data_IF_607608298910
#
_entry.id   IF_607608298910
#
_cell.length_a   1.000
_cell.length_b   1.000
_cell.length_c   1.000
_cell.angle_alpha   90.00
_cell.angle_beta   90.00
_cell.angle_gamma   90.00
#
_symmetry.space_group_name_H-M   'P 1'
#
loop_
_entity.id
_entity.type
_entity.pdbx_description
1 polymer ?
#
# COMPACT_ATOMS: atom_id res chain seq x y z
N UNK A 1 10.83 25.16 -27.52
CA UNK A 1 10.54 26.48 -26.51
C UNK A 1 9.24 27.04 -26.30
N UNK A 2 8.45 26.65 -24.98
CA UNK A 2 7.33 26.63 -25.03
C UNK A 2 7.10 27.21 -23.68
N UNK A 3 6.98 28.60 -23.62
CA UNK A 3 6.78 29.47 -21.96
C UNK A 3 5.00 29.21 -21.66
N UNK A 4 4.69 28.95 -20.69
CA UNK A 4 3.64 28.58 -19.87
C UNK A 4 3.37 29.80 -18.99
N UNK A 5 2.26 30.64 -18.67
CA UNK A 5 2.21 31.48 -17.89
C UNK A 5 1.69 30.89 -16.26
N UNK A 6 2.84 32.04 -15.23
CA UNK A 6 2.34 31.67 -14.06
C UNK A 6 1.07 31.74 -13.35
N UNK A 7 0.37 30.39 -13.20
CA UNK A 7 -0.58 30.70 -12.17
C UNK A 7 -0.56 31.00 -10.68
N UNK A 8 -1.28 32.35 -10.46
CA UNK A 8 -1.52 33.05 -8.81
C UNK A 8 -2.01 32.24 -8.06
N UNK A 9 -0.81 31.35 -7.18
CA UNK A 9 -1.45 30.67 -5.73
C UNK A 9 -2.20 31.66 -4.72
N UNK A 10 -3.66 31.41 -3.86
CA UNK A 10 -4.47 32.17 -3.27
C UNK A 10 -3.26 31.96 -2.14
N UNK A 11 -3.45 32.95 -1.15
CA UNK A 11 -3.35 33.03 0.02
C UNK A 11 -4.05 32.57 1.23
N UNK A 12 -3.61 31.70 1.49
CA UNK A 12 -4.56 30.79 2.33
C UNK A 12 -4.30 31.04 3.91
N UNK A 13 -4.29 32.25 4.18
CA UNK A 13 -4.02 32.54 5.64
C UNK A 13 -4.50 31.78 6.93
N UNK A 14 -3.39 30.88 7.56
CA UNK A 14 -3.09 30.88 8.74
C UNK A 14 -4.42 31.42 9.97
N UNK A 15 -5.09 30.16 10.53
CA UNK A 15 -6.13 30.35 11.53
C UNK A 15 -6.05 29.12 12.69
N UNK A 16 -5.03 28.43 12.93
CA UNK A 16 -4.49 27.46 14.07
C UNK A 16 -4.61 27.62 15.07
N UNK A 17 -4.23 29.30 15.78
CA UNK A 17 -3.57 29.47 17.10
C UNK A 17 -4.35 30.19 18.47
N UNK A 18 -5.68 29.71 18.20
CA UNK A 18 -7.20 30.06 18.96
C UNK A 18 -7.38 28.96 19.60
N UNK A 19 -6.87 27.40 19.07
CA UNK A 19 -7.52 26.58 20.07
C UNK A 19 -6.79 25.66 21.24
N UNK A 20 -5.68 26.17 21.11
CA UNK A 20 -4.31 25.70 21.74
C UNK A 20 -4.50 26.43 23.74
N UNK A 21 -5.37 27.07 23.78
CA UNK A 21 -5.23 27.86 25.27
C UNK A 21 -6.65 26.45 26.00
N UNK A 22 -7.98 26.83 25.32
CA UNK A 22 -8.70 25.78 25.97
C UNK A 22 -8.16 24.06 26.24
N UNK A 23 -7.14 23.12 25.54
CA UNK A 23 -6.01 22.05 26.24
C UNK A 23 -5.88 21.87 27.05
N UNK A 24 -4.69 23.46 27.28
CA UNK A 24 -4.28 23.13 28.32
C UNK A 24 -4.79 23.34 29.84
N UNK A 25 -5.69 24.34 29.71
CA UNK A 25 -6.67 24.66 30.86
C UNK A 25 -7.76 22.81 31.58
N UNK A 26 -7.94 22.60 30.44
CA UNK A 26 -8.78 21.37 30.56
C UNK A 26 -7.81 19.92 31.31
N UNK A 27 -6.77 19.96 30.83
CA UNK A 27 -5.18 18.96 30.95
C UNK A 27 -5.12 19.31 32.75
N UNK A 28 -5.66 20.70 33.19
CA UNK A 28 -5.11 21.05 34.75
C UNK A 28 -6.11 20.87 35.60
N UNK A 29 -7.18 20.96 35.16
CA UNK A 29 -8.38 20.65 35.51
C UNK A 29 -8.66 19.09 36.06
N UNK A 30 -8.15 18.29 34.97
CA UNK A 30 -8.30 16.43 34.71
C UNK A 30 -6.86 16.08 35.79
N UNK A 31 -5.88 17.13 35.65
CA UNK A 31 -5.05 16.54 36.91
C UNK A 31 -5.00 16.98 38.21
N UNK A 32 -6.42 18.10 38.67
CA UNK A 32 -6.88 18.37 39.56
C UNK A 32 -7.32 17.32 40.60
N UNK A 33 -8.39 16.58 39.34
CA UNK A 33 -9.41 15.60 39.69
C UNK A 33 -8.27 14.05 40.14
N UNK A 34 -7.74 13.68 39.37
CA UNK A 34 -6.80 12.82 39.78
C UNK A 34 -6.12 12.64 41.67
N UNK A 35 -6.46 14.35 42.42
CA UNK A 35 -5.53 14.25 43.20
C UNK A 35 -4.46 13.77 43.91
N UNK A 36 -3.22 13.76 42.12
CA UNK A 36 -2.04 12.97 42.61
C UNK A 36 -0.92 13.96 42.68
N UNK A 37 -0.68 14.97 44.15
CA UNK A 37 0.13 16.51 43.69
C UNK A 37 1.62 16.03 43.53
N UNK A 38 1.79 14.66 43.31
CA UNK A 38 3.57 14.32 42.69
C UNK A 38 3.52 14.62 41.59
N UNK A 39 2.62 14.01 40.69
CA UNK A 39 2.70 13.77 39.32
C UNK A 39 2.34 15.21 38.48
N UNK A 40 1.17 16.16 39.70
CA UNK A 40 0.76 17.27 39.34
C UNK A 40 2.37 18.82 39.58
N UNK A 41 2.96 18.13 40.11
CA UNK A 41 3.91 18.96 40.82
C UNK A 41 5.00 18.53 39.45
N UNK A 42 5.28 17.39 39.12
CA UNK A 42 6.19 16.87 37.70
C UNK A 42 5.84 17.57 36.65
N UNK A 43 4.64 17.20 36.09
CA UNK A 43 3.75 18.36 34.69
C UNK A 43 4.29 19.89 34.72
N UNK A 44 4.49 20.17 36.09
CA UNK A 44 4.47 21.59 36.28
C UNK A 44 6.10 22.00 36.44
N UNK A 45 7.11 20.94 36.58
CA UNK A 45 8.29 20.93 36.52
C UNK A 45 8.54 21.55 35.32
N UNK A 46 8.27 19.54 34.46
CA UNK A 46 8.67 19.43 33.21
C UNK A 46 8.17 20.46 32.05
N UNK A 47 7.01 21.28 32.47
CA UNK A 47 6.60 22.17 31.38
C UNK A 47 7.78 23.56 31.87
N UNK A 48 8.13 23.20 32.82
CA UNK A 48 9.32 25.05 33.14
C UNK A 48 8.18 25.99 33.80
N UNK A 49 7.35 25.64 34.78
CA UNK A 49 6.49 26.44 35.72
C UNK A 49 7.16 26.84 36.63
N UNK A 50 6.66 27.76 37.63
CA UNK A 50 7.26 28.23 38.48
C UNK A 50 7.27 27.45 39.63
N UNK A 51 7.40 27.14 40.43
CA UNK A 51 7.07 26.52 41.77
C UNK A 51 6.07 26.97 42.93
N UNK A 52 5.15 26.97 42.60
CA UNK A 52 3.87 27.44 42.84
C UNK A 52 2.44 26.62 43.69
N UNK A 53 3.14 25.56 44.82
CA UNK A 53 1.74 25.37 45.16
C UNK A 53 0.71 25.83 45.38
N UNK A 54 0.93 27.54 46.33
CA UNK A 54 -0.20 28.06 46.86
C UNK A 54 -1.35 28.20 45.52
N UNK A 55 -0.73 28.76 44.80
CA UNK A 55 -1.32 28.90 43.08
C UNK A 55 -2.21 27.73 42.62
N UNK A 56 -1.11 26.91 42.20
CA UNK A 56 -1.58 25.25 42.29
C UNK A 56 -2.69 24.81 42.55
N UNK A 57 -2.95 25.01 44.31
CA UNK A 57 -3.98 24.78 44.83
C UNK A 57 -5.31 24.91 45.03
N UNK A 58 -4.72 26.25 44.51
CA UNK A 58 -6.17 27.53 44.85
C UNK A 58 -6.75 27.39 43.28
N UNK A 59 -5.96 26.66 42.30
CA UNK A 59 -6.88 26.67 41.30
C UNK A 59 -7.31 24.88 41.24
N UNK A 60 -7.28 23.95 41.54
CA UNK A 60 -7.69 22.88 41.79
C UNK A 60 -8.97 23.00 43.14
N UNK A 61 -8.83 23.69 43.49
CA UNK A 61 -10.19 23.91 45.01
C UNK A 61 -11.23 24.54 44.04
N UNK A 62 -10.74 25.59 43.22
CA UNK A 62 -12.11 26.55 42.26
C UNK A 62 -12.65 25.30 41.14
N UNK A 63 -11.83 23.84 41.37
CA UNK A 63 -12.45 23.38 39.98
C UNK A 63 -13.01 21.60 40.38
N UNK A 64 -12.76 21.59 41.53
CA UNK A 64 -12.92 19.98 42.10
C UNK A 64 -13.11 20.00 43.54
N UNK A 65 -13.18 21.02 44.58
CA UNK A 65 -13.81 20.96 45.43
C UNK A 65 -13.05 20.29 46.74
N UNK A 66 -11.55 19.90 46.75
CA UNK A 66 -10.86 20.10 47.49
C UNK A 66 -10.42 18.55 48.58
N UNK A 67 -9.95 17.50 47.40
CA UNK A 67 -9.93 16.11 47.84
C UNK A 67 -8.21 16.26 48.32
N UNK A 68 -8.02 16.93 48.96
CA UNK A 68 -6.21 16.95 49.49
C UNK A 68 -5.92 15.62 50.41
N UNK A 69 -5.39 14.43 49.76
CA UNK A 69 -5.20 13.80 50.92
C UNK A 69 -3.53 14.42 51.68
N UNK A 70 -3.71 13.69 53.05
CA UNK A 70 -1.90 14.49 53.80
C UNK A 70 -0.82 14.37 53.27
N UNK A 71 -0.07 15.31 53.11
CA UNK A 71 1.23 15.77 52.83
C UNK A 71 1.14 16.29 51.08
N UNK A 72 0.06 16.88 50.42
CA UNK A 72 -0.16 17.59 49.53
C UNK A 72 1.21 18.50 48.84
N UNK A 73 1.33 19.18 50.11
CA UNK A 73 2.70 20.12 49.42
C UNK A 73 3.69 19.45 49.09
N UNK A 74 4.60 18.19 50.45
CA UNK A 74 5.57 17.91 49.85
C UNK A 74 5.61 17.09 48.65
N UNK A 75 4.38 16.24 48.19
CA UNK A 75 4.22 15.56 46.93
C UNK A 75 4.42 16.26 45.75
N UNK A 76 3.67 18.05 46.08
CA UNK A 76 3.86 18.44 45.21
C UNK A 76 5.14 19.12 44.59
N UNK A 77 5.95 19.38 45.81
CA UNK A 77 7.58 19.83 45.30
C UNK A 77 8.71 18.83 45.14
N UNK A 78 8.56 17.62 45.54
CA UNK A 78 9.30 16.23 45.35
C UNK A 78 8.85 16.12 43.80
N UNK A 79 7.68 16.02 43.30
CA UNK A 79 6.77 15.89 42.07
C UNK A 79 8.12 17.32 41.02
N UNK A 80 7.45 18.54 41.26
CA UNK A 80 8.09 19.36 40.84
C UNK A 80 9.33 19.68 40.53
N UNK A 81 10.34 19.19 41.70
CA UNK A 81 12.02 19.22 41.65
C UNK A 81 12.12 18.25 40.05
N UNK A 82 11.92 17.19 40.40
CA UNK A 82 12.11 15.90 39.16
C UNK A 82 11.51 16.36 37.89
N UNK A 83 10.44 16.90 37.92
CA UNK A 83 10.15 17.41 36.57
C UNK A 83 11.08 18.78 35.78
N UNK A 84 11.41 19.88 37.29
CA UNK A 84 12.20 20.81 36.69
C UNK A 84 13.43 20.06 36.19
N UNK A 85 14.20 18.82 36.93
CA UNK A 85 15.39 18.24 36.23
C UNK A 85 15.06 17.27 35.23
N UNK A 86 13.71 16.88 34.85
CA UNK A 86 13.99 16.12 33.45
C UNK A 86 13.36 17.42 32.40
N UNK A 87 13.00 18.54 32.84
CA UNK A 87 12.85 19.94 31.76
C UNK A 87 14.47 20.15 31.17
N UNK A 88 15.52 20.78 31.89
CA UNK A 88 16.46 20.73 31.93
C UNK A 88 17.67 19.77 31.58
N UNK A 89 17.38 18.84 31.50
CA UNK A 89 17.80 17.25 31.50
C UNK A 89 17.59 16.93 30.44
N UNK A 90 16.50 16.93 29.51
CA UNK A 90 16.13 16.99 28.26
C UNK A 90 16.61 18.06 27.08
N UNK A 91 16.68 19.57 27.50
CA UNK A 91 17.68 20.37 26.60
C UNK A 91 19.24 20.12 26.40
N UNK A 92 19.56 19.39 27.85
CA UNK A 92 21.10 19.13 27.68
C UNK A 92 21.33 17.90 26.91
N UNK A 93 20.45 16.81 26.66
CA UNK A 93 20.69 15.46 26.03
C UNK A 93 20.34 16.18 24.40
N UNK A 94 19.19 17.12 24.38
CA UNK A 94 19.53 17.52 22.98
C UNK A 94 20.42 18.08 22.48
N UNK A 95 20.93 18.94 23.28
CA UNK A 95 22.35 20.04 22.79
C UNK A 95 23.48 19.04 22.83
N UNK A 96 23.76 18.16 23.54
CA UNK A 96 24.65 17.05 23.47
C UNK A 96 24.83 16.56 22.18
N UNK A 97 23.63 16.01 21.77
CA UNK A 97 23.48 15.02 20.82
C UNK A 97 23.82 15.90 19.28
N UNK A 98 23.60 17.49 19.37
CA UNK A 98 23.99 18.30 18.24
C UNK A 98 25.41 18.58 18.67
N UNK A 99 25.93 18.18 19.32
CA UNK A 99 27.83 18.51 19.47
C UNK A 99 27.34 20.27 19.73
N UNK A 100 26.46 20.38 20.82
CA UNK A 100 26.63 22.21 20.99
C UNK A 100 27.65 22.08 22.36
N UNK A 101 28.27 22.94 22.54
CA UNK A 101 29.67 23.24 23.87
C UNK A 101 28.04 23.40 25.02
N UNK A 102 28.58 22.91 26.32
CA UNK A 102 28.17 23.02 27.22
C UNK A 102 27.51 24.46 28.18
N UNK A 103 28.34 25.76 27.21
CA UNK A 103 28.15 27.21 27.12
C UNK A 103 26.38 27.31 26.47
N UNK A 104 26.04 26.20 26.21
CA UNK A 104 24.87 26.44 25.45
C UNK A 104 23.49 27.18 26.49
N UNK A 105 23.79 26.33 27.22
CA UNK A 105 22.85 26.61 28.97
C UNK A 105 22.55 27.96 28.99
N UNK A 106 23.42 28.92 28.68
CA UNK A 106 23.34 30.18 29.08
C UNK A 106 22.41 30.81 28.18
N UNK A 107 22.46 30.25 26.66
CA UNK A 107 21.13 30.97 25.61
C UNK A 107 20.29 29.92 26.05
N UNK A 108 19.91 29.11 26.48
CA UNK A 108 18.49 28.70 27.15
C UNK A 108 18.32 29.69 28.41
N UNK A 109 19.00 30.04 29.29
CA UNK A 109 18.82 31.04 30.27
C UNK A 109 18.35 31.95 29.74
N UNK A 110 18.71 32.69 29.05
CA UNK A 110 18.56 33.97 27.64
C UNK A 110 17.07 33.99 26.85
N UNK A 111 16.74 32.67 26.95
CA UNK A 111 15.55 32.35 25.89
C UNK A 111 14.36 32.99 26.23
N UNK A 112 13.44 33.22 25.54
CA UNK A 112 12.41 33.79 25.79
C UNK A 112 10.93 32.98 26.48
N UNK A 113 11.43 31.68 25.85
CA UNK A 113 10.52 30.85 26.47
C UNK A 113 10.53 30.61 28.18
N UNK A 114 12.03 30.42 28.49
CA UNK A 114 12.58 30.64 29.89
C UNK A 114 11.76 31.94 30.73
N UNK A 115 12.57 32.65 30.49
CA UNK A 115 12.08 34.09 30.39
C UNK A 115 11.20 34.45 31.00
N UNK A 116 10.14 34.08 29.76
CA UNK A 116 8.70 34.53 30.32
C UNK A 116 7.73 33.50 31.52
N UNK A 117 7.97 32.18 31.12
CA UNK A 117 7.63 31.03 32.35
C UNK A 117 8.29 31.36 33.78
N UNK A 118 9.35 32.10 33.65
CA UNK A 118 10.36 32.20 35.17
C UNK A 118 10.73 31.05 35.26
N UNK A 119 11.37 30.12 34.47
CA UNK A 119 11.62 28.39 34.57
C UNK A 119 12.56 28.56 35.72
N UNK A 120 12.26 28.23 37.02
CA UNK A 120 14.05 28.08 37.55
C UNK A 120 14.68 27.18 37.38
N UNK A 121 16.07 27.75 37.30
CA UNK A 121 16.96 27.34 37.09
C UNK A 121 18.16 26.15 37.45
N UNK A 122 18.35 24.87 36.48
CA UNK A 122 18.65 23.79 37.10
C UNK A 122 20.39 23.50 36.21
N UNK A 123 21.24 24.16 36.36
CA UNK A 123 22.67 23.96 35.70
C UNK A 123 22.62 22.38 35.68
N UNK A 124 22.86 21.91 37.32
CA UNK A 124 23.31 20.24 37.95
C UNK A 124 22.89 18.93 36.62
N UNK A 125 21.29 19.61 36.17
CA UNK A 125 19.99 19.01 35.10
C UNK A 125 20.32 18.95 33.86
N UNK A 126 20.75 20.32 33.80
CA UNK A 126 21.43 20.11 32.20
C UNK A 126 22.48 19.47 31.96
N UNK A 127 23.61 19.59 32.74
CA UNK A 127 24.98 18.84 32.65
C UNK A 127 24.92 17.52 32.37
N UNK A 128 23.98 17.10 33.34
CA UNK A 128 23.74 15.81 33.57
C UNK A 128 23.44 15.41 32.03
N UNK A 129 22.10 15.48 31.60
CA UNK A 129 21.67 15.56 30.40
C UNK A 129 22.46 16.03 29.06
N UNK A 130 23.33 16.88 29.29
CA UNK A 130 24.19 17.02 28.43
C UNK A 130 25.14 16.09 27.84
N UNK A 131 26.08 15.44 29.24
CA UNK A 131 26.95 14.24 29.30
C UNK A 131 26.40 13.16 28.69
N UNK A 132 25.12 12.89 28.66
CA UNK A 132 24.13 11.61 28.26
C UNK A 132 24.19 11.70 26.51
N UNK A 133 23.68 12.86 26.45
CA UNK A 133 23.45 13.49 24.44
C UNK A 133 24.98 13.39 23.58
N UNK A 134 26.13 14.10 24.58
CA UNK A 134 27.65 14.13 24.07
C UNK A 134 28.04 12.84 24.04
N UNK A 135 27.87 12.04 25.10
CA UNK A 135 27.67 10.45 24.94
C UNK A 135 27.16 10.14 23.68
N UNK A 136 26.28 9.59 23.71
CA UNK A 136 25.14 9.46 22.29
C UNK A 136 25.97 9.70 20.97
N UNK A 137 26.49 11.67 20.80
CA UNK A 137 26.99 12.03 19.73
C UNK A 137 28.31 11.06 19.26
N UNK A 138 29.08 10.64 20.17
CA UNK A 138 30.21 10.20 20.37
C UNK A 138 30.38 8.88 19.56
N UNK A 139 29.44 8.45 20.29
CA UNK A 139 29.09 6.75 19.89
C UNK A 139 28.54 6.84 18.81
N UNK A 140 27.81 7.52 18.25
CA UNK A 140 27.41 7.59 16.78
C UNK A 140 28.57 7.81 15.94
N UNK A 141 29.49 9.10 16.20
CA UNK A 141 30.08 9.29 15.38
C UNK A 141 31.52 7.84 15.26
N UNK A 142 31.82 7.30 16.25
CA UNK A 142 32.64 6.33 16.53
C UNK A 142 31.89 4.89 15.83
N UNK A 143 30.72 4.59 15.81
CA UNK A 143 30.18 3.81 15.59
C UNK A 143 30.45 3.95 13.15
N UNK A 144 30.04 5.25 13.33
CA UNK A 144 29.84 5.78 11.82
C UNK A 144 31.98 5.13 11.25
N UNK A 145 32.53 5.57 11.60
CA UNK A 145 34.37 6.00 11.86
C UNK A 145 34.61 4.46 11.43
N UNK A 146 34.25 3.27 12.66
CA UNK A 146 33.93 1.91 12.06
C UNK A 146 33.69 1.68 11.10
N UNK A 147 32.21 1.27 10.68
CA UNK A 147 31.48 1.16 9.94
C UNK A 147 32.14 1.62 7.97
N UNK A 148 32.78 2.51 8.34
CA UNK A 148 33.49 3.18 7.14
C UNK A 148 35.16 2.31 6.94
N UNK A 149 35.19 1.31 7.97
CA UNK A 149 36.64 0.53 7.61
C UNK A 149 37.93 1.81 8.37
N UNK A 150 37.62 2.75 9.30
CA UNK A 150 38.69 3.69 9.46
C UNK A 150 39.96 3.29 11.02
N UNK A 151 40.76 3.22 10.58
CA UNK A 151 41.87 2.32 11.92
C UNK A 151 41.42 3.61 13.06
N UNK A 152 41.82 2.53 14.49
CA UNK A 152 41.22 3.32 16.04
C UNK A 152 41.98 4.61 16.07
N UNK A 153 43.11 5.12 15.23
CA UNK A 153 43.58 5.97 16.16
C UNK A 153 42.72 7.10 14.75
N UNK A 154 41.32 7.18 14.22
CA UNK A 154 40.61 7.94 13.90
C UNK A 154 40.04 8.61 15.13
N UNK A 155 40.37 8.01 16.25
CA UNK A 155 39.90 8.78 17.60
C UNK A 155 40.63 9.96 17.85
N UNK A 156 42.08 9.97 17.41
CA UNK A 156 42.78 11.29 17.68
C UNK A 156 42.21 12.29 17.19
N UNK A 157 41.63 12.27 15.87
CA UNK A 157 41.46 12.87 14.61
C UNK A 157 40.12 13.73 15.13
N UNK A 158 39.58 12.80 15.71
CA UNK A 158 37.51 13.37 16.29
C UNK A 158 38.27 13.67 17.44
N UNK A 159 38.93 13.98 18.56
CA UNK A 159 39.44 14.07 19.48
C UNK A 159 39.92 15.73 19.42
N UNK A 160 40.80 16.04 18.38
CA UNK A 160 41.69 16.94 18.35
C UNK A 160 40.48 18.17 17.50
N UNK A 161 39.88 17.55 16.90
CA UNK A 161 38.62 18.31 15.72
C UNK A 161 37.31 18.51 17.27
N UNK A 162 37.61 18.00 18.22
CA UNK A 162 36.37 18.59 19.59
C UNK A 162 37.00 19.55 19.75
N UNK A 163 38.55 19.25 20.17
CA UNK A 163 39.20 20.59 21.22
C UNK A 163 38.96 21.93 20.26
N UNK A 164 39.17 21.66 18.97
CA UNK A 164 39.28 22.93 18.19
C UNK A 164 37.81 23.33 18.09
N UNK A 165 36.88 22.61 18.24
CA UNK A 165 35.41 23.36 18.45
C UNK A 165 34.93 24.03 19.95
N UNK A 166 35.80 23.78 21.12
CA UNK A 166 35.38 23.65 22.53
C UNK A 166 34.30 22.78 22.77
N UNK A 167 34.61 21.72 21.69
CA UNK A 167 33.54 20.05 22.48
C UNK A 167 34.13 19.02 23.62
N UNK A 168 33.83 18.71 24.64
CA UNK A 168 33.81 17.49 25.41
C UNK A 168 34.21 16.43 24.37
N UNK A 169 35.20 16.16 24.12
CA UNK A 169 35.34 15.07 23.80
C UNK A 169 35.17 13.57 24.83
N UNK A 170 34.17 12.36 24.57
CA UNK A 170 34.05 11.48 25.38
C UNK A 170 34.87 10.66 24.59
N UNK A 171 35.78 9.98 25.03
CA UNK A 171 36.76 8.77 24.53
C UNK A 171 36.34 7.38 24.64
N UNK A 172 35.52 7.23 25.40
CA UNK A 172 34.96 5.54 25.91
C UNK A 172 34.12 5.65 25.05
N UNK A 173 32.77 6.60 24.95
CA UNK A 173 31.61 6.39 23.97
C UNK A 173 32.21 6.33 22.52
N UNK A 174 33.23 6.98 22.19
CA UNK A 174 33.48 7.08 20.76
C UNK A 174 33.79 5.39 20.39
N UNK A 175 35.09 4.87 21.21
CA UNK A 175 35.48 4.05 21.29
C UNK A 175 34.30 2.72 21.64
N UNK A 176 33.46 2.50 22.16
CA UNK A 176 32.63 1.50 21.99
C UNK A 176 31.71 1.54 20.73
N UNK A 177 31.04 2.81 20.57
CA UNK A 177 30.52 2.93 18.98
C UNK A 177 31.49 2.47 18.02
N UNK A 178 33.05 3.26 17.69
CA UNK A 178 33.73 2.38 16.78
C UNK A 178 33.74 0.65 16.81
N UNK A 179 34.19 0.02 17.88
CA UNK A 179 34.17 -1.22 18.16
C UNK A 179 32.85 -1.68 17.17
N UNK A 180 31.73 -1.49 17.91
CA UNK A 180 30.81 -1.77 17.42
C UNK A 180 30.10 -1.74 15.76
N UNK A 181 30.63 -0.56 15.03
CA UNK A 181 30.97 -0.26 13.67
C UNK A 181 32.05 -1.23 12.56
N UNK A 182 32.94 -1.27 13.78
CA UNK A 182 33.61 -2.25 12.70
C UNK A 182 33.78 -3.41 12.76
N UNK A 183 32.94 -3.87 13.68
CA UNK A 183 32.17 -5.01 13.75
C UNK A 183 30.79 -5.06 12.27
N UNK A 184 30.31 -4.18 12.41
CA UNK A 184 29.12 -3.86 10.86
C UNK A 184 30.16 -4.27 9.61
N UNK A 185 31.34 -3.70 9.60
CA UNK A 185 32.42 -3.33 8.79
C UNK A 185 32.66 -4.75 8.20
N UNK A 186 33.01 -5.60 9.11
CA UNK A 186 33.41 -6.83 8.94
C UNK A 186 32.03 -8.12 8.44
N UNK A 187 31.06 -7.92 8.92
CA UNK A 187 30.09 -8.37 8.79
C UNK A 187 29.36 -7.95 7.54
N UNK A 188 29.37 -6.95 6.76
CA UNK A 188 29.05 -6.46 5.45
C UNK A 188 29.99 -7.18 4.46
N UNK A 189 31.08 -6.86 4.86
CA UNK A 189 32.51 -7.59 3.89
C UNK A 189 32.56 -8.93 3.84
N UNK A 190 31.95 -9.94 5.06
CA UNK A 190 31.95 -11.18 4.66
C UNK A 190 30.12 -11.32 3.95
N UNK A 191 29.22 -10.74 4.36
CA UNK A 191 28.29 -11.07 3.71
C UNK A 191 28.51 -10.51 1.72
N UNK A 192 29.07 -9.20 1.66
CA UNK A 192 28.71 -9.24 0.31
C UNK A 192 30.27 -9.96 -0.27
N UNK A 193 31.17 -10.67 0.14
CA UNK A 193 31.79 -11.64 -0.20
C UNK A 193 31.39 -12.88 -0.37
N UNK A 194 30.79 -13.54 0.53
CA UNK A 194 29.74 -14.79 0.49
C UNK A 194 29.19 -14.48 -0.58
N UNK A 195 28.15 -13.30 -0.96
CA UNK A 195 27.41 -13.06 -1.92
C UNK A 195 27.93 -13.51 -3.67
N UNK A 196 28.93 -12.48 -3.37
CA UNK A 196 29.63 -12.80 -4.75
C UNK A 196 30.15 -13.87 -4.67
N UNK A 197 30.29 -15.28 -4.38
CA UNK A 197 30.74 -16.07 -4.66
C UNK A 197 32.60 -16.50 -3.91
N UNK A 198 33.16 -15.20 -2.89
CA UNK A 198 34.18 -15.07 -2.54
C UNK A 198 34.81 -16.07 -2.18
N UNK A 199 35.38 -16.92 -2.10
CA UNK A 199 36.17 -17.93 -1.04
C UNK A 199 36.41 -17.12 -0.19
N UNK A 200 36.24 -17.57 1.42
CA UNK A 200 36.61 -17.47 2.88
C UNK A 200 38.37 -17.03 2.80
N UNK A 201 39.47 -17.95 2.05
CA UNK A 201 40.66 -17.79 1.74
C UNK A 201 41.31 -15.75 1.08
N UNK A 202 39.92 -15.53 0.94
CA UNK A 202 40.29 -13.76 0.79
C UNK A 202 40.29 -13.68 1.84
N UNK A 203 39.90 -13.71 3.22
CA UNK A 203 39.79 -12.74 4.11
C UNK A 203 41.35 -12.92 4.72
N UNK A 204 42.27 -14.08 4.28
CA UNK A 204 43.74 -13.21 4.26
C UNK A 204 44.27 -12.56 4.38
N UNK A 205 44.10 -12.01 2.51
CA UNK A 205 44.21 -10.52 2.05
C UNK A 205 43.87 -9.35 2.78
N UNK A 206 42.48 -9.37 2.73
CA UNK A 206 42.04 -8.53 3.43
C UNK A 206 42.08 -8.07 4.79
N UNK A 207 42.52 -8.87 5.73
CA UNK A 207 42.95 -8.79 6.97
C UNK A 207 44.37 -8.25 6.79
N UNK A 208 45.18 -8.58 6.02
CA UNK A 208 46.76 -8.23 5.73
C UNK A 208 46.31 -6.86 5.51
N UNK A 209 45.43 -6.13 4.40
CA UNK A 209 45.24 -5.05 3.92
C UNK A 209 44.46 -4.02 5.22
N UNK A 210 43.88 -4.45 6.01
CA UNK A 210 43.10 -3.96 7.21
C UNK A 210 43.89 -3.51 7.74
N UNK A 211 44.79 -4.85 8.34
CA UNK A 211 46.28 -4.29 9.45
C UNK A 211 47.08 -3.52 8.73
N UNK A 212 47.47 -3.35 7.51
CA UNK A 212 48.44 -2.21 7.42
C UNK A 212 47.50 -0.91 6.92
N UNK A 213 46.17 -0.58 7.25
CA UNK A 213 45.57 0.50 7.07
C UNK A 213 45.30 0.91 8.67
N UNK A 214 45.70 -0.11 9.53
CA UNK A 214 45.59 0.33 11.11
C UNK A 214 43.83 0.05 11.26
N UNK A 215 43.38 -0.88 10.71
CA UNK A 215 41.64 -1.61 11.23
C UNK A 215 41.80 -2.60 11.68
N UNK A 216 41.40 -2.62 12.94
CA UNK A 216 41.59 -4.08 13.84
C UNK A 216 40.15 -4.80 13.09
N UNK A 217 40.97 -6.50 12.58
CA UNK A 217 40.59 -7.09 12.03
C UNK A 217 39.53 -8.14 13.10
N UNK A 218 38.09 -7.89 12.86
CA UNK A 218 37.13 -8.46 13.05
C UNK A 218 36.73 -10.56 12.31
N UNK A 219 37.23 -11.35 12.33
CA UNK A 219 37.73 -12.45 11.74
C UNK A 219 36.38 -13.39 12.11
N UNK A 220 36.00 -13.26 13.33
CA UNK A 220 34.79 -14.12 13.48
C UNK A 220 32.84 -13.39 12.94
N UNK A 221 33.58 -12.17 12.93
CA UNK A 221 32.18 -11.19 12.66
C UNK A 221 32.26 -11.52 10.87
N UNK A 222 33.09 -11.19 10.59
CA UNK A 222 32.98 -11.76 8.80
C UNK A 222 32.77 -12.88 8.46
N UNK A 223 33.31 -14.25 8.87
CA UNK A 223 33.18 -15.49 9.10
C UNK A 223 31.40 -16.33 9.40
N UNK A 224 30.83 -15.33 10.42
CA UNK A 224 29.67 -15.73 11.01
C UNK A 224 28.83 -15.43 9.38
N UNK A 225 28.58 -14.07 8.93
CA UNK A 225 28.39 -13.18 8.11
C UNK A 225 28.61 -14.26 6.71
N UNK A 226 29.67 -14.57 6.35
CA UNK A 226 30.22 -15.23 5.46
C UNK A 226 29.16 -16.65 5.33
N UNK A 227 29.32 -17.50 6.40
CA UNK A 227 28.79 -18.54 6.71
C UNK A 227 27.34 -18.64 6.00
N UNK A 228 26.69 -17.47 6.91
CA UNK A 228 24.99 -17.69 6.82
C UNK A 228 24.82 -17.39 5.45
N UNK A 229 25.51 -16.47 4.65
CA UNK A 229 25.11 -15.56 3.57
C UNK A 229 25.42 -16.73 2.38
N UNK A 230 26.62 -17.33 2.27
CA UNK A 230 27.35 -18.36 1.35
C UNK A 230 25.72 -19.67 0.67
N UNK A 231 25.56 -19.98 1.79
CA UNK A 231 24.02 -20.63 1.38
C UNK A 231 22.90 -20.24 0.44
N UNK A 232 22.64 -18.54 0.94
CA UNK A 232 21.87 -18.06 -0.12
C UNK A 232 22.77 -17.88 -1.69
N UNK A 233 23.81 -17.53 -2.23
CA UNK A 233 24.65 -17.49 -3.01
C UNK A 233 24.26 -19.03 -3.48
N UNK A 234 24.38 -20.02 -3.03
CA UNK A 234 24.18 -21.62 -3.57
C UNK A 234 22.42 -21.93 -4.12
N UNK A 235 21.54 -21.19 -3.28
CA UNK A 235 20.00 -21.37 -3.72
C UNK A 235 19.91 -20.34 -4.87
N UNK A 236 20.53 -19.16 -4.45
CA UNK A 236 20.39 -18.31 -6.21
C UNK A 236 21.02 -18.62 -7.11
N UNK A 237 22.29 -19.03 -6.92
CA UNK A 237 22.59 -19.99 -8.20
C UNK A 237 22.21 -21.24 -8.64
N UNK A 238 21.59 -22.19 -7.98
CA UNK A 238 20.61 -23.28 -8.59
C UNK A 238 19.57 -22.57 -9.20
N UNK A 239 18.84 -21.21 -8.53
CA UNK A 239 17.59 -20.63 -9.06
C UNK A 239 17.59 -20.08 -10.88
N UNK A 240 19.33 -19.78 -11.08
CA UNK A 240 19.77 -19.25 -12.40
C UNK A 240 20.21 -20.31 -13.02
N UNK A 241 20.32 -21.37 -12.75
CA UNK A 241 21.11 -21.99 -13.50
C UNK A 241 19.80 -23.01 -14.58
N UNK A 242 18.82 -23.21 -13.13
CA UNK A 242 18.31 -24.16 -13.60
C UNK A 242 16.92 -23.83 -14.80
N UNK A 243 17.73 -22.70 -15.33
CA UNK A 243 16.26 -22.21 -16.52
C UNK A 243 18.20 -21.73 -17.54
N UNK A 244 19.43 -21.89 -17.21
CA UNK A 244 20.25 -21.15 -18.24
C UNK A 244 21.28 -22.29 -18.97
N UNK A 245 20.73 -23.77 -18.50
CA UNK A 245 21.49 -25.00 -19.02
C UNK A 245 22.90 -25.28 -18.28
N UNK A 246 23.05 -24.36 -17.54
CA UNK A 246 24.29 -25.21 -16.90
C UNK A 246 23.44 -26.35 -14.98
N UNK A 247 24.52 -27.18 -15.53
CA UNK A 247 24.24 -28.24 -14.18
C UNK A 247 25.47 -28.05 -12.98
N UNK A 248 24.64 -28.76 -11.87
CA UNK A 248 25.55 -28.98 -10.91
C UNK A 248 27.22 -28.96 -11.01
N UNK A 249 27.76 -29.81 -11.91
CA UNK A 249 28.96 -30.56 -12.38
C UNK A 249 29.79 -29.61 -12.62
N UNK A 250 29.25 -28.61 -13.60
CA UNK A 250 30.08 -27.62 -13.81
C UNK A 250 30.05 -26.50 -13.02
N UNK A 251 29.28 -25.96 -11.83
CA UNK A 251 29.35 -25.55 -10.78
C UNK A 251 29.89 -25.96 -9.54
N UNK A 252 30.12 -26.89 -9.54
CA UNK A 252 31.58 -27.72 -8.51
C UNK A 252 32.27 -27.70 -9.38
N UNK A 253 32.93 -27.91 -10.51
CA UNK A 253 33.97 -28.00 -11.17
C UNK A 253 34.55 -25.80 -10.80
N UNK A 254 33.58 -25.03 -11.07
CA UNK A 254 34.20 -23.85 -10.83
C UNK A 254 34.53 -23.55 -9.06
N UNK A 255 33.13 -23.80 -8.70
CA UNK A 255 33.83 -23.91 -6.93
C UNK A 255 35.12 -24.69 -6.71
N UNK A 256 35.20 -25.25 -6.67
CA UNK A 256 36.51 -26.20 -6.59
C UNK A 256 38.11 -25.39 -7.38
N UNK A 257 37.82 -24.53 -8.47
CA UNK A 257 38.74 -23.81 -8.68
C UNK A 257 38.97 -22.85 -8.11
N UNK A 258 38.00 -21.93 -7.21
CA UNK A 258 38.08 -21.05 -6.53
C UNK A 258 38.30 -21.10 -5.20
N UNK A 259 38.36 -22.50 -4.81
CA UNK A 259 38.62 -22.98 -3.36
C UNK A 259 36.96 -22.83 -2.30
N UNK A 260 36.05 -22.36 -3.22
CA UNK A 260 34.47 -22.02 -2.66
C UNK A 260 34.06 -23.55 -2.14
N UNK A 261 33.43 -23.27 -0.73
CA UNK A 261 32.65 -24.15 -0.33
C UNK A 261 31.44 -24.43 -1.03
N UNK A 262 31.37 -26.10 -1.25
CA UNK A 262 29.86 -26.28 -1.70
C UNK A 262 28.70 -26.77 -0.81
N UNK A 263 27.51 -25.90 -1.19
CA UNK A 263 26.16 -26.49 -0.25
C UNK A 263 25.47 -26.92 -1.58
N UNK A 264 25.90 -28.43 -2.20
CA UNK A 264 25.20 -29.41 -3.17
C UNK A 264 23.68 -29.39 -2.64
N UNK A 265 23.08 -29.53 -1.02
CA UNK A 265 22.02 -29.69 -0.72
C UNK A 265 21.44 -28.22 -1.30
N UNK A 266 21.44 -27.43 -0.59
CA UNK A 266 20.67 -26.46 -1.21
C UNK A 266 20.89 -25.78 -2.72
N UNK A 267 22.19 -25.72 -3.45
CA UNK A 267 21.81 -25.72 -4.80
C UNK A 267 20.88 -26.37 -5.34
N UNK A 268 20.83 -27.92 -5.03
CA UNK A 268 19.84 -28.90 -6.05
C UNK A 268 18.26 -28.75 -5.77
N UNK A 269 18.50 -28.01 -4.06
CA UNK A 269 16.68 -27.86 -4.00
C UNK A 269 16.46 -26.95 -4.57
N UNK A 270 17.16 -25.74 -4.65
CA UNK A 270 17.02 -24.61 -5.17
C UNK A 270 16.54 -24.97 -6.77
N UNK A 271 17.45 -25.39 -7.65
CA UNK A 271 17.72 -25.52 -8.76
C UNK A 271 16.00 -26.67 -9.24
N UNK A 272 15.83 -27.77 -8.35
CA UNK A 272 14.46 -28.36 -8.48
C UNK A 272 13.30 -27.31 -8.51
N UNK A 273 13.61 -26.62 -7.32
CA UNK A 273 11.91 -26.02 -7.01
C UNK A 273 11.57 -25.22 -8.31
N UNK A 274 13.04 -24.57 -8.91
CA UNK A 274 12.54 -23.78 -10.32
C UNK A 274 12.27 -24.58 -10.89
N UNK A 275 12.93 -25.05 -11.33
CA UNK A 275 12.34 -26.22 -12.71
C UNK A 275 10.68 -26.85 -12.09
N UNK A 276 10.28 -26.98 -11.30
CA UNK A 276 9.25 -27.26 -10.63
C UNK A 276 8.35 -26.17 -11.50
N UNK A 277 8.64 -24.86 -10.85
CA UNK A 277 7.45 -23.77 -11.19
C UNK A 277 7.87 -23.67 -12.57
N UNK A 278 8.77 -23.82 -13.44
CA UNK A 278 9.17 -23.62 -14.59
C UNK A 278 8.01 -24.29 -15.59
N UNK A 279 7.92 -25.71 -15.04
CA UNK A 279 7.17 -27.11 -15.86
C UNK A 279 5.41 -26.96 -15.70
N UNK A 280 5.39 -26.54 -14.02
CA UNK A 280 3.83 -25.88 -14.14
C UNK A 280 3.25 -24.89 -15.16
N UNK A 281 4.13 -23.47 -15.08
CA UNK A 281 3.93 -22.37 -15.51
C UNK A 281 4.05 -23.13 -16.95
N UNK A 282 4.50 -23.75 -17.76
CA UNK A 282 4.50 -24.28 -19.36
C UNK A 282 3.20 -25.17 -19.16
N UNK A 283 2.79 -25.53 -18.56
CA UNK A 283 1.61 -26.19 -18.40
C UNK A 283 0.58 -25.72 -18.68
N UNK A 284 0.49 -24.76 -17.27
CA UNK A 284 -0.66 -23.19 -17.73
C UNK A 284 -0.55 -22.86 -18.76
N UNK A 285 0.60 -22.20 -19.49
CA UNK A 285 0.34 -21.09 -20.38
C UNK A 285 -0.07 -22.16 -21.91
N UNK A 286 0.25 -23.73 -21.87
CA UNK A 286 -0.30 -24.51 -23.00
C UNK A 286 -2.00 -25.16 -22.29
N UNK A 287 -2.82 -24.93 -21.21
CA UNK A 287 -3.04 -25.43 -20.72
C UNK A 287 -4.81 -24.82 -21.39
N UNK A 288 -4.75 -23.39 -22.02
CA UNK A 288 -5.73 -21.98 -22.43
C UNK A 288 -5.86 -22.53 -23.91
N UNK A 289 -6.88 -23.64 -24.23
CA UNK A 289 -6.94 -23.53 -25.88
C UNK A 289 -5.85 -23.80 -26.61
N UNK A 290 -5.01 -24.59 -25.89
CA UNK A 290 -3.76 -25.06 -26.62
C UNK A 290 -3.65 -26.53 -26.53
N UNK A 291 -2.93 -27.47 -27.63
CA UNK A 291 -2.90 -28.87 -27.76
C UNK A 291 -2.12 -29.17 -26.36
N UNK A 292 -1.58 -30.18 -25.76
CA UNK A 292 -1.07 -30.57 -25.11
C UNK A 292 0.33 -30.85 -25.54
N UNK A 293 1.21 -30.28 -25.20
CA UNK A 293 2.77 -30.41 -25.67
C UNK A 293 3.81 -30.90 -24.79
N UNK A 294 3.65 -31.53 -23.85
CA UNK A 294 4.72 -31.95 -22.89
C UNK A 294 6.11 -32.58 -23.84
N UNK A 295 5.98 -33.36 -24.88
CA UNK A 295 6.57 -34.26 -25.71
C UNK A 295 7.44 -33.70 -25.97
N UNK A 296 6.71 -32.77 -26.95
CA UNK A 296 7.55 -31.24 -28.03
C UNK A 296 8.41 -30.33 -26.99
N UNK A 297 8.26 -29.91 -25.84
CA UNK A 297 8.84 -29.15 -24.95
C UNK A 297 10.03 -29.84 -24.04
N UNK A 298 9.57 -31.54 -23.95
CA UNK A 298 10.66 -32.15 -23.19
C UNK A 298 11.80 -32.30 -24.32
N UNK A 299 11.61 -32.53 -25.72
CA UNK A 299 12.76 -33.04 -26.75
C UNK A 299 13.05 -31.71 -27.10
N UNK A 300 12.59 -30.86 -26.83
CA UNK A 300 13.13 -29.42 -27.27
C UNK A 300 14.16 -28.30 -25.83
N UNK A 301 13.67 -28.83 -24.41
CA UNK A 301 14.07 -28.66 -22.81
C UNK A 301 16.02 -28.21 -23.38
N UNK A 302 16.58 -29.05 -23.57
CA UNK A 302 18.07 -28.40 -23.92
C UNK A 302 18.22 -27.38 -24.26
N UNK A 303 17.53 -27.26 -25.86
CA UNK A 303 17.91 -26.23 -26.19
C UNK A 303 17.57 -24.87 -26.10
N UNK A 304 16.36 -25.46 -25.63
CA UNK A 304 15.15 -23.96 -24.58
C UNK A 304 16.62 -23.64 -22.98
N UNK A 305 17.32 -24.58 -22.51
CA UNK A 305 18.09 -23.99 -21.76
C UNK A 305 17.74 -24.34 -20.14
N UNK A 306 16.97 -25.42 -20.62
CA UNK A 306 15.86 -25.82 -19.06
C UNK A 306 16.06 -27.84 -18.89
N UNK A 307 16.06 -28.10 -18.07
CA UNK A 307 16.31 -29.43 -17.40
C UNK A 307 14.76 -29.95 -17.49
N UNK A 308 14.54 -31.56 -17.87
CA UNK A 308 13.43 -32.13 -17.33
C UNK A 308 13.85 -32.63 -15.89
N UNK A 309 12.83 -32.60 -15.04
CA UNK A 309 13.30 -33.67 -13.68
C UNK A 309 12.67 -34.38 -13.77
N UNK A 310 12.31 -35.70 -13.02
CA UNK A 310 11.59 -36.80 -12.66
C UNK A 310 9.98 -36.59 -12.57
N UNK A 311 9.77 -35.34 -11.90
CA UNK A 311 8.18 -34.69 -11.46
C UNK A 311 7.66 -33.90 -12.72
N UNK A 312 8.84 -33.51 -13.83
CA UNK A 312 7.79 -32.82 -14.65
C UNK A 312 6.52 -32.95 -15.68
N UNK A 313 7.04 -34.41 -16.23
CA UNK A 313 5.35 -35.40 -16.68
C UNK A 313 4.35 -34.89 -15.28
N UNK A 314 4.45 -35.02 -14.37
CA UNK A 314 3.80 -34.78 -13.39
C UNK A 314 2.66 -33.43 -12.92
N UNK A 315 4.01 -32.40 -12.63
CA UNK A 315 4.04 -31.07 -12.67
C UNK A 315 3.12 -30.23 -13.80
N UNK A 316 3.65 -30.79 -15.25
CA UNK A 316 2.91 -30.40 -16.74
C UNK A 316 1.64 -30.56 -16.77
N UNK A 317 1.54 -31.92 -16.56
CA UNK A 317 -0.23 -32.47 -17.10
C UNK A 317 -0.77 -31.98 -16.21
N UNK A 318 -0.98 -31.80 -14.34
CA UNK A 318 -2.08 -31.33 -13.58
C UNK A 318 -2.25 -29.97 -14.19
N UNK A 319 -1.39 -29.03 -14.39
CA UNK A 319 -0.92 -27.55 -14.63
C UNK A 319 -1.76 -27.64 -15.83
N UNK A 320 -1.81 -28.14 -16.74
CA UNK A 320 -2.63 -28.40 -18.11
C UNK A 320 -3.88 -28.45 -17.88
N UNK A 321 -3.89 -29.92 -17.16
CA UNK A 321 -5.61 -30.13 -17.38
C UNK A 321 -6.32 -29.20 -16.13
N UNK A 322 -5.53 -28.42 -15.57
CA UNK A 322 -6.62 -27.14 -14.87
C UNK A 322 -6.66 -26.37 -15.82
N UNK A 323 -5.75 -25.85 -16.59
CA UNK A 323 -6.06 -24.89 -17.54
C UNK A 323 -7.23 -25.15 -18.46
N UNK A 324 -7.12 -26.00 -19.04
CA UNK A 324 -7.85 -27.12 -20.44
C UNK A 324 -9.22 -27.03 -19.18
N UNK A 325 -9.30 -27.84 -18.19
CA UNK A 325 -10.41 -27.98 -17.72
C UNK A 325 -11.37 -25.95 -17.12
N UNK A 326 -11.10 -25.00 -17.72
CA UNK A 326 -11.09 -23.72 -17.53
C UNK A 326 -11.63 -22.82 -19.21
N UNK A 327 -10.82 -24.03 -20.23
CA UNK A 327 -10.80 -23.67 -21.37
C UNK A 327 -12.41 -24.04 -21.66
N UNK A 328 -12.32 -25.66 -21.51
CA UNK A 328 -12.79 -26.68 -21.87
C UNK A 328 -14.44 -26.77 -20.82
N UNK A 329 -14.79 -25.74 -20.62
CA UNK A 329 -16.46 -25.67 -19.66
C UNK A 329 -17.67 -24.80 -20.59
N UNK A 330 -18.74 -25.17 -20.22
CA UNK A 330 -19.97 -24.66 -20.84
C UNK A 330 -19.88 -23.28 -21.25
N UNK A 331 -19.47 -22.41 -19.81
CA UNK A 331 -19.53 -21.30 -19.69
C UNK A 331 -18.50 -20.38 -20.57
N UNK A 332 -17.42 -20.85 -20.80
CA UNK A 332 -16.31 -20.38 -21.49
C UNK A 332 -16.53 -20.38 -23.12
N UNK A 333 -17.26 -21.86 -23.37
CA UNK A 333 -17.78 -21.96 -24.72
C UNK A 333 -18.81 -20.84 -25.05
N UNK A 334 -19.79 -20.85 -24.45
CA UNK A 334 -21.22 -19.87 -24.60
C UNK A 334 -20.25 -18.23 -24.54
N UNK A 335 -19.42 -18.39 -23.57
CA UNK A 335 -18.91 -16.53 -23.76
C UNK A 335 -18.00 -16.33 -24.84
N UNK A 336 -16.84 -17.43 -25.40
CA UNK A 336 -16.47 -17.23 -26.58
C UNK A 336 -17.66 -17.07 -28.33
N UNK A 337 -18.51 -18.33 -28.10
CA UNK A 337 -19.58 -17.90 -29.05
C UNK A 337 -20.50 -16.22 -28.83
N UNK A 338 -20.77 -15.70 -27.64
CA UNK A 338 -21.74 -14.74 -27.88
C UNK A 338 -20.78 -13.61 -28.67
N UNK A 339 -19.14 -13.72 -28.55
CA UNK A 339 -17.72 -12.85 -28.94
C UNK A 339 -17.62 -13.05 -30.61
N UNK A 340 -18.34 -14.53 -30.84
CA UNK A 340 -18.07 -14.45 -31.96
C UNK A 340 -16.38 -14.90 -32.60
N UNK A 341 -15.93 -15.36 -31.12
CA UNK A 341 -14.15 -15.59 -31.23
C UNK A 341 -14.12 -17.07 -31.50
N UNK A 342 -13.20 -17.90 -32.07
CA UNK A 342 -13.05 -19.60 -32.59
C UNK A 342 -12.96 -19.84 -31.43
N UNK A 343 -13.35 -20.99 -31.13
CA UNK A 343 -13.11 -21.80 -30.05
C UNK A 343 -12.27 -23.78 -30.45
N UNK A 344 -11.35 -24.02 -30.42
CA UNK A 344 -10.45 -25.38 -30.42
C UNK A 344 -10.89 -26.58 -29.60
N UNK A 345 -12.47 -26.83 -30.43
CA UNK A 345 -12.86 -27.70 -29.34
C UNK A 345 -12.17 -28.88 -29.61
N UNK A 346 -10.67 -29.62 -30.38
CA UNK A 346 -10.47 -30.72 -30.42
C UNK A 346 -9.59 -30.68 -29.37
N UNK A 347 -9.03 -29.88 -28.45
CA UNK A 347 -8.06 -29.45 -27.01
C UNK A 347 -8.92 -29.77 -26.08
N UNK A 348 -10.36 -30.17 -26.37
CA UNK A 348 -10.91 -30.63 -24.95
C UNK A 348 -11.11 -31.96 -25.45
N UNK A 349 -11.63 -32.75 -23.71
CA UNK A 349 -11.66 -34.27 -23.84
C UNK A 349 -13.08 -34.80 -24.93
N UNK A 350 -13.00 -36.08 -25.35
CA UNK A 350 -14.28 -36.07 -26.44
C UNK A 350 -15.46 -36.43 -25.48
N UNK A 351 -15.83 -36.56 -24.03
CA UNK A 351 -16.87 -36.68 -23.86
C UNK A 351 -17.59 -35.27 -23.96
N UNK A 352 -17.35 -34.14 -23.77
CA UNK A 352 -16.73 -32.59 -22.83
C UNK A 352 -17.38 -32.12 -24.69
N UNK A 353 -16.69 -32.45 -25.92
CA UNK A 353 -16.61 -31.80 -27.21
C UNK A 353 -17.99 -31.32 -27.23
N UNK A 354 -18.86 -32.16 -27.48
CA UNK A 354 -20.32 -32.04 -27.85
C UNK A 354 -21.22 -30.97 -26.79
N UNK A 355 -20.44 -31.05 -26.06
CA UNK A 355 -21.66 -30.17 -24.81
C UNK A 355 -20.94 -28.85 -25.62
N UNK A 356 -19.41 -28.75 -25.29
CA UNK A 356 -18.70 -27.17 -25.73
C UNK A 356 -19.53 -27.02 -27.43
N UNK A 357 -19.49 -27.72 -27.80
CA UNK A 357 -20.10 -27.31 -29.16
C UNK A 357 -21.29 -26.54 -29.43
N UNK A 358 -22.53 -27.12 -28.64
CA UNK A 358 -23.66 -26.76 -27.96
C UNK A 358 -23.58 -25.43 -27.57
N UNK A 359 -23.32 -25.44 -26.53
CA UNK A 359 -22.69 -24.31 -25.62
C UNK A 359 -22.38 -23.11 -26.47
N UNK A 360 -21.39 -23.46 -27.51
CA UNK A 360 -20.85 -22.19 -28.06
C UNK A 360 -21.84 -21.80 -28.83
N UNK A 361 -22.57 -22.93 -30.06
CA UNK A 361 -23.91 -22.15 -30.85
C UNK A 361 -24.87 -21.33 -29.79
N UNK A 362 -25.42 -21.83 -28.70
CA UNK A 362 -26.19 -21.17 -27.96
C UNK A 362 -25.85 -20.10 -27.62
N UNK A 363 -24.27 -19.55 -27.12
CA UNK A 363 -23.68 -18.36 -27.27
C UNK A 363 -23.94 -17.48 -28.60
N UNK A 364 -23.77 -17.99 -29.57
CA UNK A 364 -24.43 -16.68 -30.78
C UNK A 364 -25.71 -16.63 -31.19
N UNK A 365 -26.68 -17.87 -30.82
CA UNK A 365 -27.80 -17.34 -31.04
C UNK A 365 -28.37 -16.71 -29.88
N UNK A 366 -28.15 -16.34 -28.47
CA UNK A 366 -27.86 -15.38 -27.55
C UNK A 366 -28.09 -14.24 -28.23
N UNK A 367 -26.90 -13.72 -29.12
CA UNK A 367 -26.41 -12.77 -29.26
C UNK A 367 -27.67 -12.15 -30.43
N UNK A 368 -28.01 -13.31 -30.95
CA UNK A 368 -29.04 -12.89 -32.16
C UNK A 368 -30.28 -12.37 -31.83
N UNK A 369 -30.58 -13.38 -30.48
CA UNK A 369 -31.84 -13.07 -29.96
C UNK A 369 -31.96 -11.96 -28.94
N UNK A 370 -30.39 -11.62 -28.29
CA UNK A 370 -29.98 -10.32 -27.66
C UNK A 370 -30.34 -9.04 -28.90
N UNK A 371 -30.10 -8.79 -29.90
CA UNK A 371 -29.96 -8.03 -30.78
C UNK A 371 -31.35 -7.68 -31.37
N UNK A 372 -32.37 -8.81 -31.25
CA UNK A 372 -33.76 -8.76 -30.89
C UNK A 372 -34.58 -8.01 -29.96
N UNK A 373 -33.98 -8.76 -29.09
CA UNK A 373 -34.63 -7.73 -27.85
C UNK A 373 -34.24 -6.68 -27.65
N UNK A 374 -33.03 -5.66 -27.93
CA UNK A 374 -32.44 -4.62 -28.13
C UNK A 374 -33.58 -4.01 -28.85
N UNK A 375 -34.05 -4.32 -30.01
CA UNK A 375 -34.63 -3.63 -31.21
C UNK A 375 -36.13 -3.10 -30.17
N UNK A 376 -36.63 -4.75 -30.15
CA UNK A 376 -38.24 -4.51 -29.47
C UNK A 376 -38.11 -3.60 -28.20
N UNK A 377 -36.57 -3.71 -27.66
CA UNK A 377 -37.16 -2.81 -26.42
C UNK A 377 -37.08 -1.18 -26.49
N UNK A 378 -36.20 -0.92 -27.58
CA UNK A 378 -36.46 0.20 -28.44
C UNK A 378 -37.25 0.50 -29.00
N UNK A 379 -38.39 -0.29 -29.79
CA UNK A 379 -39.89 0.33 -30.05
C UNK A 379 -40.92 0.29 -29.11
N UNK A 380 -40.47 -0.11 -27.45
CA UNK A 380 -41.14 0.18 -26.34
C UNK A 380 -41.01 1.59 -26.03
N UNK A 381 -39.99 1.92 -25.55
CA UNK A 381 -38.99 2.86 -25.51
C UNK A 381 -40.11 4.10 -25.98
N UNK A 382 -39.80 3.76 -27.53
CA UNK A 382 -40.73 4.75 -28.64
C UNK A 382 -41.78 4.83 -28.53
N UNK A 383 -42.69 4.05 -28.29
CA UNK A 383 -44.23 3.72 -28.54
C UNK A 383 -44.96 4.31 -27.33
N UNK A 384 -44.11 4.33 -25.80
CA UNK A 384 -44.27 4.65 -24.87
C UNK A 384 -44.13 6.14 -24.77
N UNK A 385 -43.00 6.52 -25.53
CA UNK A 385 -43.14 8.15 -25.73
C UNK A 385 -44.25 8.46 -26.42
N UNK A 386 -44.41 8.18 -27.44
CA UNK A 386 -45.69 8.64 -28.12
C UNK A 386 -47.11 8.43 -27.61
N UNK A 387 -47.08 7.48 -27.02
CA UNK A 387 -48.25 7.35 -25.75
C UNK A 387 -48.78 8.55 -25.25
N UNK A 388 -47.27 8.71 -24.74
CA UNK A 388 -47.40 9.57 -23.46
C UNK A 388 -47.85 10.86 -23.98
N UNK A 389 -47.20 11.23 -25.10
CA UNK A 389 -47.42 12.62 -25.91
C UNK A 389 -49.04 12.75 -26.64
N UNK A 390 -49.70 11.61 -26.91
CA UNK A 390 -50.71 11.39 -27.73
C UNK A 390 -52.03 11.76 -25.99
N UNK A 391 -51.42 10.74 -24.94
CA UNK A 391 -52.76 11.16 -23.81
C UNK A 391 -52.21 12.57 -23.57
N UNK A 392 -51.06 13.41 -23.80
CA UNK A 392 -51.01 14.79 -23.11
C UNK A 392 -51.74 15.73 -23.95
N UNK A 393 -51.48 15.41 -25.42
CA UNK A 393 -52.09 16.02 -26.80
C UNK A 393 -53.89 15.95 -26.26
N UNK A 394 -54.46 15.04 -26.25
CA UNK A 394 -56.05 14.58 -26.19
C UNK A 394 -56.38 15.38 -24.76
N UNK A 395 -55.74 15.18 -23.30
CA UNK A 395 -55.93 16.10 -22.49
C UNK A 395 -55.94 17.18 -22.65
N UNK A 396 -55.53 17.96 -23.61
CA UNK A 396 -55.12 19.32 -23.27
C UNK A 396 -56.33 19.86 -24.62
N UNK A 397 -56.83 19.15 -25.75
CA UNK A 397 -57.43 18.97 -26.80
C UNK A 397 -58.87 18.86 -25.58
N UNK A 398 -59.45 18.09 -24.83
CA UNK A 398 -60.52 17.70 -24.16
C UNK A 398 -60.57 18.74 -23.02
N UNK A 399 -59.42 19.37 -22.57
CA UNK A 399 -59.67 20.77 -21.71
C UNK A 399 -60.07 21.78 -22.10
N UNK A 400 -59.62 22.14 -23.38
CA UNK A 400 -59.80 23.55 -24.56
C UNK A 400 -61.29 23.88 -24.77
N UNK A 401 -61.93 22.12 -25.17
CA UNK A 401 -63.14 21.75 -25.55
C UNK A 401 -64.24 22.03 -24.08
N UNK A 402 -63.80 21.84 -23.23
CA UNK A 402 -64.31 22.30 -21.94
C UNK A 402 -64.77 23.35 -21.46
N UNK A 403 -63.54 23.71 -21.75
CA UNK A 403 -63.42 25.68 -21.44
C UNK A 403 -64.16 26.34 -21.97
N UNK A 404 -64.46 25.68 -23.39
CA UNK A 404 -64.98 26.62 -24.77
C UNK A 404 -66.23 26.85 -24.26
N UNK A 405 -66.80 25.58 -24.06
CA UNK A 405 -68.28 24.84 -24.07
C UNK A 405 -68.50 25.69 -22.32
N UNK A 406 -67.71 26.36 -21.46
CA UNK A 406 -67.83 26.72 -20.11
C UNK A 406 -68.08 28.20 -20.22
N UNK A 407 -67.71 28.28 -21.31
CA UNK A 407 -67.62 30.04 -21.31
C UNK A 407 -68.63 30.71 -21.69
N UNK A 408 -69.41 31.42 -20.67
CA UNK A 408 -70.60 31.67 -21.07
C UNK A 408 -71.19 33.24 -22.12
N UNK A 409 -69.32 34.19 -22.34
CA UNK A 409 -69.50 34.87 -22.85
C UNK A 409 -69.07 34.98 -24.17
N UNK A 410 -69.28 33.45 -24.67
CA UNK A 410 -68.79 32.65 -26.10
C UNK A 410 -70.06 33.29 -27.25
N UNK A 411 -69.28 33.58 -28.37
CA UNK A 411 -70.40 34.00 -29.19
C UNK A 411 -71.13 32.76 -29.73
N UNK A 412 -72.36 32.48 -30.15
CA UNK A 412 -72.78 30.96 -30.63
C UNK A 412 -72.65 31.44 -32.03
N UNK A 413 -72.19 31.12 -33.13
CA UNK A 413 -72.09 31.39 -34.46
C UNK A 413 -71.49 30.54 -35.34
N UNK A 414 -71.90 30.79 -36.76
CA UNK A 414 -71.22 29.38 -37.59
C UNK A 414 -69.69 29.30 -37.88
N UNK A 415 -68.87 30.27 -37.23
CA UNK A 415 -67.63 30.01 -37.08
C UNK A 415 -67.42 29.25 -35.87
N UNK A 416 -67.83 29.19 -34.58
CA UNK A 416 -67.47 28.69 -33.51
C UNK A 416 -68.02 27.32 -33.60
N UNK A 417 -69.30 27.34 -34.06
CA UNK A 417 -69.51 25.63 -34.31
C UNK A 417 -68.47 24.81 -35.36
N UNK A 418 -67.85 25.69 -36.42
CA UNK A 418 -66.54 25.19 -37.74
C UNK A 418 -65.54 24.66 -36.35
N UNK A 419 -65.34 25.54 -35.27
CA UNK A 419 -63.91 25.13 -34.49
C UNK A 419 -64.56 24.44 -33.82
N UNK A 420 -65.54 23.97 -33.83
CA UNK A 420 -66.06 22.82 -32.29
C UNK A 420 -66.29 21.50 -33.31
N UNK A 421 -66.63 21.38 -34.71
CA UNK A 421 -66.42 20.24 -35.15
C UNK A 421 -65.18 19.80 -35.40
N UNK A 422 -63.83 20.98 -35.65
CA UNK A 422 -62.45 20.97 -36.03
C UNK A 422 -61.83 20.20 -34.63
N UNK A 423 -62.14 20.91 -33.65
CA UNK A 423 -61.66 20.16 -32.17
C UNK A 423 -62.32 18.72 -32.17
N UNK A 424 -63.47 18.58 -32.25
CA UNK A 424 -64.13 17.01 -32.35
C UNK A 424 -63.37 15.96 -32.76
N UNK A 425 -62.92 16.53 -34.08
CA UNK A 425 -62.69 15.79 -35.49
C UNK A 425 -61.05 15.84 -34.70
N UNK A 426 -60.33 16.15 -34.38
CA UNK A 426 -59.20 16.47 -33.76
C UNK A 426 -58.85 15.64 -32.43
N UNK A 427 -59.68 15.92 -31.83
CA UNK A 427 -59.81 14.58 -30.54
C UNK A 427 -59.76 13.45 -31.18
N UNK A 428 -60.87 12.96 -31.69
CA UNK A 428 -61.17 11.77 -32.49
C UNK A 428 -60.19 11.10 -33.55
N UNK A 429 -59.51 12.20 -33.84
CA UNK A 429 -57.76 11.84 -34.75
C UNK A 429 -57.36 11.03 -33.89
N UNK A 430 -56.81 11.85 -32.82
CA UNK A 430 -55.54 11.48 -32.06
C UNK A 430 -56.06 10.76 -30.48
N UNK A 431 -57.61 10.66 -30.63
CA UNK A 431 -57.69 9.27 -29.66
C UNK A 431 -57.54 7.68 -30.60
N UNK A 432 -57.99 8.21 -31.93
CA UNK A 432 -57.58 6.51 -32.46
C UNK A 432 -56.22 6.42 -32.89
N UNK A 433 -55.24 7.35 -33.11
CA UNK A 433 -53.95 7.43 -33.32
C UNK A 433 -53.72 6.85 -31.80
N UNK A 434 -53.59 6.98 -30.65
CA UNK A 434 -53.54 6.45 -29.23
C UNK A 434 -53.97 5.44 -29.15
N UNK A 435 -55.35 4.60 -29.61
CA UNK A 435 -55.30 3.24 -29.41
C UNK A 435 -54.82 2.53 -30.27
N UNK A 436 -54.42 2.86 -31.77
CA UNK A 436 -52.70 2.34 -32.68
C UNK A 436 -51.96 2.11 -31.81
N UNK A 437 -51.60 3.27 -31.33
CA UNK A 437 -49.91 3.30 -30.86
C UNK A 437 -49.67 2.25 -29.45
N UNK A 438 -51.03 2.47 -28.40
CA UNK A 438 -50.99 1.47 -27.43
C UNK A 438 -50.98 -0.15 -27.83
N UNK A 439 -51.91 -0.21 -28.72
CA UNK A 439 -51.79 -1.87 -29.74
C UNK A 439 -50.34 -2.19 -30.04
N UNK A 440 -49.68 -1.61 -30.70
CA UNK A 440 -47.89 -1.49 -31.21
C UNK A 440 -47.45 -1.79 -30.05
N UNK A 441 -47.65 -0.70 -28.54
CA UNK A 441 -46.75 -0.57 -27.42
C UNK A 441 -46.92 -2.32 -27.11
N UNK A 442 -48.24 -2.65 -26.87
CA UNK A 442 -48.45 -3.94 -26.38
C UNK A 442 -47.82 -5.16 -27.42
N UNK A 443 -47.65 -4.40 -28.43
CA UNK A 443 -47.07 -6.13 -29.51
C UNK A 443 -45.27 -6.07 -28.88
N UNK A 444 -44.91 -4.64 -29.33
CA UNK A 444 -43.41 -4.42 -28.93
C UNK A 444 -42.89 -5.17 -27.51
N UNK A 445 -43.89 -4.86 -26.46
CA UNK A 445 -43.66 -5.22 -24.88
C UNK A 445 -43.72 -6.69 -25.04
N UNK A 446 -44.43 -7.98 -25.96
CA UNK A 446 -44.87 -9.37 -25.82
C UNK A 446 -43.33 -9.70 -26.67
N UNK A 447 -42.72 -9.11 -27.86
CA UNK A 447 -41.82 -9.09 -28.36
C UNK A 447 -40.44 -8.85 -27.62
N UNK A 448 -40.35 -8.10 -27.02
CA UNK A 448 -39.60 -7.83 -25.85
C UNK A 448 -39.11 -9.15 -24.97
N UNK A 449 -40.31 -9.61 -24.56
CA UNK A 449 -40.35 -10.43 -22.96
C UNK A 449 -40.11 -11.70 -23.58
N UNK A 450 -40.94 -12.26 -25.15
CA UNK A 450 -39.96 -13.29 -25.80
C UNK A 450 -38.95 -13.54 -25.95
N UNK A 451 -38.51 -12.52 -26.51
CA UNK A 451 -36.93 -12.48 -26.97
C UNK A 451 -35.99 -13.09 -25.31
N UNK A 452 -36.36 -11.76 -24.83
CA UNK A 452 -35.76 -12.71 -22.84
C UNK A 452 -36.00 -13.79 -22.76
N UNK A 453 -36.91 -14.36 -22.57
CA UNK A 453 -37.28 -15.71 -22.35
C UNK A 453 -36.28 -16.78 -23.41
N UNK A 454 -36.55 -16.42 -24.52
CA UNK A 454 -35.22 -17.16 -25.29
C UNK A 454 -34.04 -17.46 -24.88
N UNK A 455 -33.73 -15.71 -24.53
CA UNK A 455 -32.03 -15.44 -24.04
C UNK A 455 -31.84 -16.44 -22.64
N UNK A 456 -33.29 -16.51 -21.63
CA UNK A 456 -33.25 -17.56 -20.73
C UNK A 456 -32.69 -18.73 -20.80
N UNK A 457 -33.75 -19.12 -21.75
CA UNK A 457 -33.37 -20.34 -22.44
C UNK A 457 -32.42 -20.96 -22.93
N UNK A 458 -31.69 -20.06 -23.89
CA UNK A 458 -30.11 -20.48 -24.15
C UNK A 458 -29.09 -20.65 -23.46
N UNK A 459 -29.52 -19.49 -22.64
CA UNK A 459 -28.23 -19.89 -21.20
C UNK A 459 -28.26 -20.79 -20.47
N UNK A 460 -29.77 -21.59 -19.86
CA UNK A 460 -30.13 -22.76 -19.28
C UNK A 460 -29.13 -23.48 -20.14
N UNK A 461 -29.79 -23.38 -21.35
CA UNK A 461 -29.57 -24.82 -22.11
C UNK A 461 -28.15 -25.91 -22.47
N UNK A 462 -26.84 -24.47 -22.03
CA UNK A 462 -25.99 -24.93 -22.06
C UNK A 462 -25.46 -25.84 -20.85
N UNK A 463 -26.14 -26.48 -19.95
CA UNK A 463 -26.01 -27.12 -18.80
C UNK A 463 -27.05 -28.75 -18.75
N UNK A 464 -27.45 -28.46 -20.00
CA UNK A 464 -27.75 -29.89 -20.32
C UNK A 464 -27.66 -30.87 -21.37
N UNK A 465 -27.53 -31.86 -20.41
CA UNK A 465 -26.80 -33.05 -21.38
C UNK A 465 -27.45 -33.23 -22.89
#
# INVERSE_FOLDING_TARGET
>A
MIRLPRWSTPLILTLPLLLGGCQATMERIADCKAGDWNTIGHKDGAAGEVQDYAERKDFCDSHDGGKGQGDAAAGYLAGWAQGNWDFWSARGVGDGRQALPQSTYERHVASEDVQKRHTPLNRPAYDAGWMIGNSDYWNGQGKRDGTDGKPASSRDAARDRAAQQGLRFDDASYASGWQTGNRTFWQDAGFTDARNGVPDTGLKARAAAARAAGVQVQEEAYRAAWNAEIVNYWKNLGTQDAVSGKDFNMRRAEARAKGLKIYEAEYRQSWENRLADYWRKAGQDDGYGRPFQLEDRMANAARDGVFVIPRTRELYTAAWDEQNARYCNPDSAFDLGRRGAGMAFEVCRDPVRNQMKRAYLSGQDYEVAAAKYNRAAGDVDELSGRVREARARLGRIERDIRANLDNKDRPVNDETQKQDRRREQERRDVAEYLQRTERQLDDARRWAERHQQQMERLRRDIYLN
#
